data_IF_794630471780
#
_entry.id   IF_794630471780
#
_cell.length_a   1.000
_cell.length_b   1.000
_cell.length_c   1.000
_cell.angle_alpha   90.00
_cell.angle_beta   90.00
_cell.angle_gamma   90.00
#
_symmetry.space_group_name_H-M   'P 1'
#
loop_
_entity.id
_entity.type
_entity.pdbx_description
1 polymer ?
#
# COMPACT_ATOMS: atom_id res chain seq x y z
N UNK A 1 -9.77 4.81 2.26
CA UNK A 1 -8.11 3.38 1.90
C UNK A 1 -7.48 3.90 2.75
N UNK A 2 -6.36 2.54 2.73
CA UNK A 2 -4.66 2.82 3.13
C UNK A 2 -4.11 2.48 2.32
N UNK A 3 -3.02 3.15 2.02
CA UNK A 3 -2.14 2.78 1.07
C UNK A 3 -0.41 3.35 1.55
N UNK A 4 0.31 1.91 1.52
CA UNK A 4 1.40 1.85 1.92
C UNK A 4 2.16 2.45 1.31
N UNK A 5 3.59 3.54 1.96
CA UNK A 5 4.51 4.79 0.93
C UNK A 5 5.35 4.26 1.76
N UNK A 6 6.48 4.65 1.14
CA UNK A 6 7.91 3.85 1.59
C UNK A 6 8.52 5.16 1.98
N UNK A 7 8.92 5.14 3.51
CA UNK A 7 9.13 6.54 4.31
C UNK A 7 10.91 6.18 3.82
N UNK A 8 10.95 6.46 2.67
CA UNK A 8 12.98 6.77 2.26
C UNK A 8 13.12 7.72 1.77
N UNK A 9 12.54 8.98 2.42
CA UNK A 9 12.19 10.39 1.66
C UNK A 9 14.13 10.50 1.49
N UNK A 10 14.53 10.39 2.42
CA UNK A 10 16.24 11.35 2.28
C UNK A 10 17.31 9.59 1.84
N UNK A 11 17.56 10.03 1.18
CA UNK A 11 19.02 9.04 0.41
C UNK A 11 20.14 8.09 1.27
N UNK A 12 19.94 8.77 2.87
CA UNK A 12 21.00 8.19 3.37
C UNK A 12 20.32 6.91 4.08
N UNK A 13 18.99 6.77 3.94
CA UNK A 13 18.06 5.71 4.19
C UNK A 13 18.02 4.06 3.06
N UNK A 14 18.47 4.73 2.00
CA UNK A 14 18.25 3.78 0.93
C UNK A 14 18.91 2.48 1.01
N UNK A 15 19.94 2.32 1.74
CA UNK A 15 21.09 1.00 2.01
C UNK A 15 21.07 0.47 3.48
N UNK A 16 20.10 1.23 4.34
CA UNK A 16 19.74 0.61 5.77
C UNK A 16 18.44 0.17 5.55
N UNK A 17 19.23 -0.99 6.58
CA UNK A 17 17.83 -2.09 6.59
C UNK A 17 16.99 -1.67 8.23
N UNK A 18 15.87 -1.37 7.72
CA UNK A 18 15.00 -1.12 8.68
C UNK A 18 13.39 -0.91 8.51
N UNK A 19 12.27 -1.15 9.20
CA UNK A 19 11.29 -0.57 8.77
C UNK A 19 10.87 0.82 8.95
N UNK A 20 10.57 1.35 7.41
CA UNK A 20 10.53 2.08 6.54
C UNK A 20 9.12 2.68 6.20
N UNK A 21 8.26 1.62 6.04
CA UNK A 21 7.14 1.96 5.77
C UNK A 21 5.90 2.33 6.87
N UNK A 22 5.95 3.89 5.84
CA UNK A 22 4.53 4.85 6.30
C UNK A 22 3.28 4.61 5.42
N UNK A 23 2.05 5.09 6.07
CA UNK A 23 0.44 4.31 5.74
C UNK A 23 -0.28 5.58 5.35
N UNK A 24 -0.35 6.62 4.62
CA UNK A 24 -0.95 7.17 3.69
C UNK A 24 -2.92 6.51 3.87
N UNK A 25 -3.70 7.78 4.81
CA UNK A 25 -5.25 7.86 4.91
C UNK A 25 -6.18 8.29 3.43
N UNK A 26 -6.16 7.56 2.54
CA UNK A 26 -6.83 8.21 1.51
C UNK A 26 -8.42 8.38 1.56
N UNK A 27 -8.89 9.47 1.76
CA UNK A 27 -10.91 9.45 2.11
C UNK A 27 -10.83 10.85 0.85
N UNK A 28 -11.28 9.61 0.43
CA UNK A 28 -12.04 10.87 -1.04
C UNK A 28 -13.45 10.41 -0.51
N UNK A 29 -14.74 11.52 -1.05
CA UNK A 29 -16.20 11.44 -1.59
C UNK A 29 -16.53 11.23 -2.80
N UNK A 30 -17.07 10.25 -2.86
CA UNK A 30 -17.78 9.90 -4.39
C UNK A 30 -19.36 9.41 -3.95
N UNK A 31 -19.89 10.14 -5.14
CA UNK A 31 -20.69 9.88 -5.56
C UNK A 31 -21.61 9.44 -6.84
N UNK A 32 -22.46 8.53 -6.73
CA UNK A 32 -22.99 7.57 -7.93
C UNK A 32 -23.37 9.13 -9.21
N UNK A 33 -23.57 10.36 -9.31
CA UNK A 33 -23.39 10.97 -10.87
C UNK A 33 -22.27 11.62 -10.64
N UNK A 34 -20.99 11.43 -10.22
CA UNK A 34 -19.80 12.19 -10.16
C UNK A 34 -19.25 11.00 -10.83
N UNK A 35 -18.34 11.67 -12.23
CA UNK A 35 -17.94 10.75 -13.26
C UNK A 35 -16.43 10.14 -12.53
N UNK A 36 -15.64 8.93 -13.30
CA UNK A 36 -14.21 8.24 -12.77
C UNK A 36 -13.49 9.66 -13.36
N UNK A 37 -13.39 10.40 -13.64
CA UNK A 37 -12.21 11.08 -14.57
C UNK A 37 -12.21 12.24 -12.53
N UNK A 38 -13.40 12.35 -12.96
CA UNK A 38 -13.39 13.58 -11.58
C UNK A 38 -12.99 13.16 -10.02
N UNK A 39 -13.23 11.78 -10.26
CA UNK A 39 -12.76 11.18 -9.04
C UNK A 39 -11.39 11.06 -9.33
N UNK A 40 -10.86 10.31 -10.10
CA UNK A 40 -9.53 10.08 -10.29
C UNK A 40 -8.89 11.84 -9.92
N UNK A 41 -9.11 12.50 -10.25
CA UNK A 41 -8.42 14.19 -10.60
C UNK A 41 -8.53 14.67 -8.99
N UNK A 42 -10.09 14.10 -8.21
CA UNK A 42 -9.73 14.44 -6.63
C UNK A 42 -8.65 13.66 -5.81
N UNK A 43 -8.42 12.46 -6.32
CA UNK A 43 -7.37 11.06 -5.96
C UNK A 43 -6.30 11.61 -6.00
N UNK A 44 -5.99 12.03 -7.68
CA UNK A 44 -4.46 12.97 -7.87
C UNK A 44 -4.09 14.02 -6.92
N UNK A 45 -5.32 14.74 -7.19
CA UNK A 45 -5.13 16.10 -5.87
C UNK A 45 -4.79 15.67 -4.66
N UNK A 46 -5.40 15.14 -4.06
CA UNK A 46 -5.16 14.70 -2.88
C UNK A 46 -3.67 13.89 -2.51
N UNK A 47 -3.24 12.84 -3.24
CA UNK A 47 -1.98 12.21 -2.97
C UNK A 47 -0.86 13.56 -3.33
N UNK A 48 -1.08 14.06 -4.17
CA UNK A 48 0.01 15.17 -4.44
C UNK A 48 -0.29 16.15 -3.34
N UNK A 49 -1.21 16.39 -2.65
CA UNK A 49 -1.26 17.66 -1.24
C UNK A 49 -0.65 16.43 -0.01
N UNK A 50 -0.40 15.10 -0.17
CA UNK A 50 -0.52 14.15 1.05
C UNK A 50 1.38 14.54 1.49
N UNK A 51 2.27 14.56 -0.41
CA UNK A 51 3.46 14.68 -0.20
C UNK A 51 3.83 15.91 1.15
N UNK A 52 3.07 16.57 0.87
CA UNK A 52 4.11 17.67 2.05
C UNK A 52 4.05 17.28 3.61
N UNK A 53 2.57 16.17 3.88
CA UNK A 53 2.79 16.00 5.07
C UNK A 53 3.60 14.75 5.30
N UNK A 54 4.18 13.96 4.19
CA UNK A 54 4.41 12.38 4.51
C UNK A 54 5.40 11.77 5.51
N UNK A 55 5.94 13.16 6.15
CA UNK A 55 7.28 12.84 7.72
C UNK A 55 5.89 12.28 8.88
N UNK A 56 4.66 12.38 8.79
CA UNK A 56 3.67 12.41 9.72
C UNK A 56 3.67 10.64 9.40
N UNK A 57 3.92 10.15 10.76
CA UNK A 57 3.42 9.08 11.01
C UNK A 57 1.94 8.78 11.35
N UNK A 58 1.40 7.41 10.67
CA UNK A 58 0.22 6.88 10.82
C UNK A 58 -0.24 6.39 12.36
N UNK A 59 0.72 6.24 13.14
CA UNK A 59 0.66 6.33 14.55
C UNK A 59 -0.03 7.09 15.31
N UNK A 60 0.87 8.66 14.89
CA UNK A 60 0.58 9.46 15.37
C UNK A 60 -0.75 10.43 15.22
N UNK A 61 -1.12 9.95 13.67
CA UNK A 61 -2.67 10.45 12.96
C UNK A 61 -3.24 9.64 13.83
N UNK A 62 -3.76 8.37 14.26
CA UNK A 62 -4.54 7.77 15.30
C UNK A 62 -4.81 8.27 16.47
N UNK A 63 -3.18 8.42 17.35
CA UNK A 63 -3.26 9.05 18.57
C UNK A 63 -4.19 10.09 18.97
N UNK A 64 -4.10 11.09 17.73
CA UNK A 64 -4.33 12.47 17.24
C UNK A 64 -5.85 12.46 17.31
N UNK A 65 -6.52 11.21 16.37
CA UNK A 65 -7.62 11.20 16.17
C UNK A 65 -8.59 10.71 16.76
N UNK A 66 -7.94 9.63 17.76
CA UNK A 66 -8.41 9.07 18.83
C UNK A 66 -9.83 7.98 18.55
N UNK A 67 -9.37 7.42 17.46
CA UNK A 67 -10.71 6.54 16.99
C UNK A 67 -10.98 5.97 18.01
N UNK A 68 -12.23 4.77 18.40
CA UNK A 68 -12.71 4.11 18.73
C UNK A 68 -11.54 2.62 18.92
N UNK A 69 -11.25 2.36 19.55
CA UNK A 69 -10.02 1.40 19.29
C UNK A 69 -11.16 -0.39 19.36
N UNK A 70 -10.08 -0.82 18.73
CA UNK A 70 -10.97 -2.01 18.07
C UNK A 70 -9.57 -3.18 17.99
N UNK A 71 -9.68 -4.42 17.84
CA UNK A 71 -8.53 -5.78 17.63
C UNK A 71 -9.51 -6.03 16.68
N UNK A 72 -10.75 -6.38 16.10
CA UNK A 72 -11.48 -6.45 15.04
C UNK A 72 -11.25 -5.47 13.59
N UNK A 73 -10.51 -4.57 13.78
CA UNK A 73 -10.24 -3.87 12.69
C UNK A 73 -8.99 -2.31 12.85
N UNK A 74 -8.38 -2.77 11.49
CA UNK A 74 -7.35 -1.82 11.35
C UNK A 74 -8.38 0.09 11.56
N UNK A 75 -7.32 0.89 12.29
CA UNK A 75 -7.21 2.32 12.42
C UNK A 75 -8.30 2.98 11.42
N UNK A 76 -9.07 4.21 11.48
CA UNK A 76 -9.23 5.08 9.87
C UNK A 76 -9.55 4.39 8.53
N UNK A 77 -9.11 2.67 7.94
CA UNK A 77 -9.79 2.38 7.07
C UNK A 77 -9.32 0.84 7.56
N UNK A 78 -10.12 -0.17 6.19
CA UNK A 78 -10.53 -1.19 6.42
C UNK A 78 -10.23 -2.11 4.79
N UNK A 79 -9.93 -0.87 4.25
CA UNK A 79 -9.55 -1.39 3.10
C UNK A 79 -8.01 -0.55 2.47
N UNK A 80 -6.72 -1.66 1.94
CA UNK A 80 -5.76 -1.14 1.60
C UNK A 80 -5.39 -1.83 0.25
N UNK A 81 -4.48 -0.91 -0.61
CA UNK A 81 -3.95 -0.89 -2.05
C UNK A 81 -2.52 -0.75 -1.99
N UNK A 82 -2.17 -1.63 -1.85
CA UNK A 82 -0.38 -1.34 -2.51
C UNK A 82 -0.17 -1.36 -4.54
N UNK A 83 0.77 -0.76 -4.04
CA UNK A 83 1.02 -1.00 -6.04
C UNK A 83 2.93 -1.21 -5.66
N UNK A 84 3.20 -1.66 -6.29
CA UNK A 84 4.77 -2.63 -6.29
C UNK A 84 5.04 -2.15 -7.71
N UNK A 85 5.71 -0.87 -8.32
CA UNK A 85 6.43 -0.64 -8.88
C UNK A 85 8.24 -0.62 -9.26
N UNK A 86 8.59 -1.23 -8.47
CA UNK A 86 10.38 -1.71 -8.20
C UNK A 86 10.36 -2.78 -8.77
N UNK A 87 11.57 -2.94 -9.36
CA UNK A 87 12.34 -4.14 -9.93
C UNK A 87 12.64 -5.12 -8.59
N UNK A 88 11.64 -6.35 -8.57
CA UNK A 88 12.11 -7.78 -7.68
C UNK A 88 13.61 -7.59 -7.97
N UNK A 89 14.79 -7.20 -7.10
CA UNK A 89 15.89 -7.93 -6.88
C UNK A 89 15.88 -9.93 -7.28
N UNK A 90 17.08 -9.80 -8.33
CA UNK A 90 17.42 -11.21 -7.86
C UNK A 90 18.70 -11.57 -7.18
N UNK A 91 18.50 -12.31 -6.00
CA UNK A 91 19.23 -13.19 -5.96
C UNK A 91 20.20 -13.99 -6.28
N UNK A 92 21.70 -13.66 -6.48
CA UNK A 92 22.88 -14.63 -7.06
C UNK A 92 23.67 -15.37 -5.99
N UNK A 93 23.55 -16.90 -5.46
CA UNK A 93 24.48 -17.06 -4.97
C UNK A 93 25.69 -18.20 -5.64
N UNK A 94 26.44 -17.75 -5.48
CA UNK A 94 27.80 -18.71 -6.18
C UNK A 94 27.50 -20.37 -6.13
N UNK A 95 27.05 -21.04 -7.33
CA UNK A 95 26.82 -22.61 -7.52
C UNK A 95 25.76 -23.03 -7.10
N UNK A 96 24.35 -21.78 -6.74
CA UNK A 96 23.35 -22.60 -6.58
C UNK A 96 22.00 -21.53 -7.11
N UNK A 97 21.18 -22.30 -7.73
CA UNK A 97 19.98 -21.67 -8.27
C UNK A 97 18.76 -21.26 -7.15
N UNK A 98 18.61 -20.12 -7.57
CA UNK A 98 17.68 -19.36 -6.38
C UNK A 98 15.92 -19.08 -7.08
N UNK A 99 15.03 -19.88 -6.14
CA UNK A 99 13.36 -19.24 -6.56
C UNK A 99 12.84 -19.10 -5.75
N UNK A 100 11.96 -18.18 -6.23
CA UNK A 100 10.96 -17.12 -4.82
C UNK A 100 10.06 -18.46 -4.63
N UNK A 101 9.92 -18.66 -3.21
CA UNK A 101 8.97 -19.79 -3.25
C UNK A 101 8.07 -18.68 -2.10
N UNK A 102 6.81 -19.21 -2.37
CA UNK A 102 5.63 -18.45 -2.18
C UNK A 102 5.52 -19.06 -0.54
N UNK A 103 5.02 -18.45 0.33
CA UNK A 103 4.62 -18.58 1.63
C UNK A 103 3.35 -17.89 1.58
N UNK A 104 2.32 -18.84 2.41
CA UNK A 104 0.78 -18.45 2.49
C UNK A 104 0.59 -17.71 4.37
N UNK A 105 0.63 -16.21 4.29
CA UNK A 105 0.20 -16.18 5.98
C UNK A 105 -0.77 -16.43 6.17
N UNK A 106 -1.98 -16.39 5.49
CA UNK A 106 -3.10 -17.04 5.71
C UNK A 106 -3.90 -15.84 7.02
N UNK A 107 -2.95 -14.91 7.23
CA UNK A 107 -3.46 -13.37 7.86
C UNK A 107 -3.88 -12.46 7.38
N UNK A 108 -5.11 -12.19 7.38
CA UNK A 108 -5.56 -10.54 6.93
C UNK A 108 -5.15 -9.55 7.93
N UNK A 109 -4.38 -8.75 7.13
CA UNK A 109 -4.59 -7.37 8.39
C UNK A 109 -5.52 -6.56 8.08
N UNK A 110 -6.43 -6.63 7.02
CA UNK A 110 -6.93 -5.53 6.74
C UNK A 110 -8.68 -6.77 6.09
N UNK A 111 -9.38 -5.73 6.20
CA UNK A 111 -10.66 -6.58 5.59
C UNK A 111 -10.40 -6.90 3.94
N UNK A 112 -9.71 -5.68 3.46
CA UNK A 112 -10.09 -6.14 2.43
C UNK A 112 -8.07 -5.50 1.62
N UNK A 113 -7.28 -6.22 1.06
CA UNK A 113 -6.00 -6.05 0.46
C UNK A 113 -5.90 -6.35 -0.47
N UNK A 114 -5.39 -5.28 -1.57
CA UNK A 114 -5.24 -5.29 -2.69
C UNK A 114 -3.67 -4.91 -3.38
N UNK A 115 -2.85 -6.03 -2.93
CA UNK A 115 -1.41 -5.93 -3.49
C UNK A 115 -1.19 -5.86 -5.51
N UNK A 116 -0.67 -4.95 -6.07
CA UNK A 116 -0.72 -5.07 -7.62
C UNK A 116 0.78 -4.64 -7.73
N UNK A 117 1.18 -5.24 -9.00
CA UNK A 117 2.50 -5.14 -9.40
C UNK A 117 2.53 -5.06 -10.99
N UNK A 118 3.26 -4.27 -10.96
CA UNK A 118 3.47 -4.31 -12.31
C UNK A 118 4.50 -5.36 -13.26
N UNK A 119 3.83 -5.71 -14.15
CA UNK A 119 4.89 -7.04 -14.65
C UNK A 119 6.10 -6.16 -15.65
N UNK A 120 7.27 -6.42 -15.33
CA UNK A 120 8.25 -5.72 -16.26
C UNK A 120 7.76 -5.84 -17.99
N UNK A 121 7.46 -4.80 -18.70
CA UNK A 121 7.17 -4.63 -20.23
C UNK A 121 7.62 -3.58 -20.87
N UNK A 122 7.54 -4.13 -22.33
CA UNK A 122 7.44 -2.63 -23.42
C UNK A 122 6.69 -2.06 -23.36
N UNK A 123 5.58 -3.08 -23.12
CA UNK A 123 4.18 -2.97 -23.64
C UNK A 123 3.15 -1.71 -22.48
N UNK A 124 3.16 -0.89 -23.29
CA UNK A 124 2.36 0.28 -21.60
C UNK A 124 0.35 -0.78 -21.81
N UNK A 125 0.25 -1.60 -22.40
CA UNK A 125 -1.03 -2.14 -21.77
C UNK A 125 -0.62 -3.71 -21.06
N UNK A 126 0.29 -3.99 -21.25
CA UNK A 126 0.49 -5.03 -20.21
C UNK A 126 0.55 -5.53 -19.23
N UNK A 127 -0.24 -6.50 -18.89
CA UNK A 127 -1.08 -6.75 -17.06
C UNK A 127 -0.33 -6.67 -16.32
N UNK A 128 -1.00 -6.10 -14.81
CA UNK A 128 -0.61 -6.20 -13.37
C UNK A 128 -0.53 -7.45 -13.39
N UNK A 129 -0.17 -8.05 -12.47
CA UNK A 129 -0.36 -8.89 -11.60
C UNK A 129 -1.02 -8.36 -10.35
N UNK A 130 -1.78 -9.26 -9.91
CA UNK A 130 -2.33 -8.80 -8.36
C UNK A 130 -2.76 -9.83 -7.42
N UNK A 131 -2.96 -9.76 -6.14
CA UNK A 131 -3.46 -10.56 -5.20
C UNK A 131 -4.38 -10.06 -4.42
N UNK A 132 -5.50 -10.38 -4.26
CA UNK A 132 -6.41 -9.87 -3.15
C UNK A 132 -6.39 -10.91 -1.54
N UNK A 133 -5.80 -10.04 -1.04
CA UNK A 133 -6.33 -11.20 0.59
C UNK A 133 -6.84 -10.51 1.19
N UNK A 134 -7.81 -11.43 2.03
CA UNK A 134 -9.76 -10.81 2.26
C UNK A 134 -9.56 -11.55 4.08
N UNK A 135 -10.34 -10.51 4.84
CA UNK A 135 -11.10 -11.12 6.34
C UNK A 135 -11.75 -12.24 5.95
N UNK A 136 -11.75 -13.54 6.80
CA UNK A 136 -12.79 -14.59 6.46
C UNK A 136 -13.48 -14.59 8.09
N UNK A 137 -13.01 -13.55 9.01
CA UNK A 137 -13.65 -13.75 10.24
C UNK A 137 -14.74 -12.98 10.17
N UNK A 138 -15.99 -13.56 10.66
CA UNK A 138 -17.32 -13.10 11.03
C UNK A 138 -17.05 -11.95 11.45
N UNK A 139 -17.75 -10.54 11.05
CA UNK A 139 -18.08 -9.51 11.74
C UNK A 139 -18.29 -9.13 13.84
#
# INVERSE_FOLDING_TARGET
MGTPIAGRTDAALDELVGFFVNSWVLRVEVTPATRFSEVLERVRQKALDAYSNQDLPFERLVEQLNPVRSTAHHPLFQVALAFQNNVRPEVALDGVSVEPLALDSRTAKFDLDFDLREVPSEDPTAPMASVVTYATDPV
#
